data_IF_291100252874
#
_entry.id   IF_291100252874
#
_cell.length_a   1.000
_cell.length_b   1.000
_cell.length_c   1.000
_cell.angle_alpha   90.00
_cell.angle_beta   90.00
_cell.angle_gamma   90.00
#
_symmetry.space_group_name_H-M   'P 1'
#
loop_
_entity.id
_entity.type
_entity.pdbx_description
1 polymer ?
#
# COMPACT_ATOMS: atom_id res chain seq x y z
N UNK A 1 21.14 -1.66 10.75
CA UNK A 1 20.38 -1.37 9.70
C UNK A 1 19.78 -0.50 8.82
N UNK A 2 20.81 0.37 8.21
CA UNK A 2 20.53 1.23 7.24
C UNK A 2 21.04 0.06 5.64
N UNK A 3 21.74 -0.34 5.98
CA UNK A 3 21.80 -1.80 4.57
C UNK A 3 19.98 -2.68 4.50
N UNK A 4 19.42 -2.92 5.57
CA UNK A 4 18.36 -3.59 5.65
C UNK A 4 17.30 -2.45 5.28
N UNK A 5 16.88 -1.25 5.75
CA UNK A 5 16.74 -0.10 4.90
C UNK A 5 16.34 0.14 3.07
N UNK A 6 17.88 0.39 2.75
CA UNK A 6 17.61 0.10 1.61
C UNK A 6 17.72 -0.84 0.62
N UNK A 7 17.96 -2.36 1.27
CA UNK A 7 17.48 -3.41 0.67
C UNK A 7 15.82 -3.81 0.49
N UNK A 8 15.55 -2.92 1.94
CA UNK A 8 13.64 -3.19 1.13
C UNK A 8 13.42 -1.66 0.61
N UNK A 9 13.90 -0.73 0.39
CA UNK A 9 13.85 0.20 -0.34
C UNK A 9 14.02 -0.55 -1.99
N UNK A 10 14.93 -1.44 -2.34
CA UNK A 10 15.25 -1.76 -3.84
C UNK A 10 14.00 -3.06 -4.20
N UNK A 11 13.54 -3.50 -2.51
CA UNK A 11 12.56 -4.53 -3.22
C UNK A 11 11.00 -3.69 -3.37
N UNK A 12 10.85 -2.64 -2.87
CA UNK A 12 9.53 -1.99 -3.32
C UNK A 12 10.11 -1.12 -4.41
N UNK A 13 10.69 -0.64 -4.95
CA UNK A 13 11.27 -0.16 -6.00
C UNK A 13 11.02 -1.00 -7.18
N UNK A 14 11.64 -2.39 -7.02
CA UNK A 14 11.44 -3.35 -8.10
C UNK A 14 9.80 -4.11 -8.11
N UNK A 15 8.97 -3.99 -6.71
CA UNK A 15 7.98 -4.20 -6.58
C UNK A 15 6.98 -3.05 -7.53
N UNK A 16 7.13 -1.80 -6.95
CA UNK A 16 6.34 -0.78 -7.16
C UNK A 16 6.34 -0.40 -9.19
N UNK A 17 7.43 -0.60 -9.15
CA UNK A 17 7.65 -0.61 -10.99
C UNK A 17 7.48 -1.56 -11.65
N UNK A 18 7.15 -2.74 -11.39
CA UNK A 18 6.81 -4.06 -11.93
C UNK A 18 5.15 -3.97 -11.82
N UNK A 19 3.93 -3.28 -10.79
CA UNK A 19 3.00 -2.92 -10.44
C UNK A 19 2.73 -2.03 -11.59
N UNK A 20 3.84 -0.69 -11.59
CA UNK A 20 3.33 -0.04 -12.52
C UNK A 20 3.19 -0.38 -13.98
N UNK A 21 4.27 -0.96 -14.37
CA UNK A 21 4.43 -1.52 -15.86
C UNK A 21 3.01 -2.48 -15.83
N UNK A 22 2.80 -3.22 -15.38
CA UNK A 22 1.21 -4.12 -15.35
C UNK A 22 0.38 -3.25 -15.39
N UNK A 23 -0.09 -1.97 -14.81
CA UNK A 23 -1.18 -1.46 -14.92
C UNK A 23 -1.33 0.04 -16.38
N UNK A 24 -0.37 -0.50 -17.36
CA UNK A 24 -0.57 0.14 -18.08
C UNK A 24 -0.83 -0.91 -19.20
N UNK A 25 -0.40 -1.77 -19.55
CA UNK A 25 -0.59 -3.36 -20.22
C UNK A 25 -1.85 -4.16 -20.07
N UNK A 26 -2.65 -3.53 -18.77
CA UNK A 26 -4.25 -4.81 -18.25
C UNK A 26 -5.08 -3.92 -18.48
N UNK A 27 -6.15 -4.38 -18.19
CA UNK A 27 -7.71 -3.86 -18.20
C UNK A 27 -7.93 -3.06 -17.10
N UNK A 28 -9.02 -1.97 -16.98
CA UNK A 28 -9.09 -0.86 -16.07
C UNK A 28 -8.75 -1.28 -14.87
N UNK A 29 -9.94 -2.83 -14.65
CA UNK A 29 -9.89 -3.02 -13.25
C UNK A 29 -8.50 -3.60 -12.55
N UNK A 30 -7.62 -3.66 -13.23
CA UNK A 30 -6.27 -4.07 -13.34
C UNK A 30 -5.24 -2.46 -13.07
N UNK A 31 -5.80 -1.93 -13.19
CA UNK A 31 -5.13 -0.47 -13.45
C UNK A 31 -5.11 0.30 -11.85
N UNK A 32 -6.63 0.03 -11.43
CA UNK A 32 -6.88 0.58 -9.80
C UNK A 32 -6.04 -0.18 -8.72
N UNK A 33 -5.84 -1.24 -8.90
CA UNK A 33 -4.94 -1.85 -7.86
C UNK A 33 -3.84 -1.79 -7.97
N UNK A 34 -2.80 -1.95 -9.06
CA UNK A 34 -1.79 -2.11 -9.93
C UNK A 34 -1.54 -0.41 -9.19
N UNK A 35 -1.77 0.58 -9.05
CA UNK A 35 -1.60 1.80 -9.36
C UNK A 35 -1.38 2.26 -7.99
N UNK A 36 -2.68 1.61 -6.65
CA UNK A 36 -2.56 1.78 -5.47
C UNK A 36 -1.37 0.96 -5.03
N UNK A 37 -0.61 -0.25 -5.11
CA UNK A 37 0.57 -1.05 -4.93
C UNK A 37 1.45 0.45 -5.27
N UNK A 38 1.76 0.89 -6.54
CA UNK A 38 2.66 2.07 -7.10
C UNK A 38 2.55 3.33 -6.17
N UNK A 39 1.48 3.37 -5.54
CA UNK A 39 1.35 4.31 -4.77
C UNK A 39 2.21 4.46 -3.54
N UNK A 40 1.94 2.99 -3.06
CA UNK A 40 3.15 2.43 -1.43
C UNK A 40 4.32 3.09 -1.67
N UNK A 41 4.82 2.66 -2.88
CA UNK A 41 5.95 3.33 -2.89
C UNK A 41 6.25 4.86 -3.34
N UNK A 42 5.81 5.34 -3.28
CA UNK A 42 5.63 7.00 -3.50
C UNK A 42 5.21 7.67 -2.18
N UNK A 43 4.30 6.95 -1.47
CA UNK A 43 3.68 7.47 0.23
C UNK A 43 4.43 7.08 1.03
N UNK A 44 5.42 5.44 1.10
CA UNK A 44 5.68 4.85 2.38
C UNK A 44 6.99 4.98 2.40
N UNK A 45 7.85 4.40 1.34
CA UNK A 45 9.00 3.81 0.47
C UNK A 45 9.93 4.70 0.30
N UNK A 46 9.25 5.89 -0.56
CA UNK A 46 10.34 7.16 -0.59
C UNK A 46 10.12 8.12 0.57
N UNK A 47 9.18 8.29 1.15
CA UNK A 47 9.35 9.29 2.23
C UNK A 47 10.18 8.32 3.15
N UNK A 48 10.46 7.27 3.85
CA UNK A 48 10.87 6.25 4.86
C UNK A 48 12.28 5.95 4.49
N UNK A 49 12.62 5.70 3.16
CA UNK A 49 14.51 5.24 2.78
C UNK A 49 14.74 6.71 3.02
N UNK A 50 14.68 7.71 3.63
CA UNK A 50 15.05 8.81 3.25
C UNK A 50 15.67 9.58 3.82
N UNK A 51 16.72 9.36 4.98
CA UNK A 51 18.05 9.77 5.21
C UNK A 51 18.71 10.10 4.35
N UNK A 52 18.74 9.14 3.41
CA UNK A 52 19.78 9.30 2.12
C UNK A 52 19.72 10.43 1.21
N UNK A 53 18.53 11.35 1.35
CA UNK A 53 18.16 11.86 0.19
C UNK A 53 18.76 13.36 0.97
N UNK A 54 19.28 14.63 0.67
CA UNK A 54 19.24 16.08 1.05
C UNK A 54 18.07 16.44 0.28
N UNK A 55 17.54 17.31 1.65
CA UNK A 55 17.00 18.38 2.05
C UNK A 55 15.25 17.91 1.48
N UNK A 56 14.80 16.47 1.91
CA UNK A 56 13.53 15.99 2.98
C UNK A 56 13.04 15.74 3.62
N UNK A 57 13.71 16.47 4.50
CA UNK A 57 13.13 16.39 5.95
C UNK A 57 12.00 17.24 6.25
N UNK A 58 11.19 18.19 5.46
CA UNK A 58 10.67 18.66 5.10
C UNK A 58 9.12 17.68 5.21
N UNK A 59 8.55 18.56 6.81
CA UNK A 59 7.18 18.58 7.77
C UNK A 59 5.98 17.96 6.52
N UNK A 60 5.75 18.89 5.56
CA UNK A 60 4.96 18.44 4.75
C UNK A 60 5.20 17.53 3.51
N UNK A 61 6.11 16.82 3.44
CA UNK A 61 6.68 15.73 2.32
C UNK A 61 6.61 14.71 3.12
N UNK A 62 7.00 14.56 4.77
CA UNK A 62 6.31 13.19 5.31
C UNK A 62 4.93 12.92 5.57
N UNK A 63 4.38 14.28 5.99
CA UNK A 63 2.92 14.39 6.15
C UNK A 63 2.35 14.01 4.53
N UNK A 64 1.98 14.25 3.79
CA UNK A 64 1.80 13.79 1.93
C UNK A 64 1.94 12.30 2.01
N UNK A 65 3.75 11.74 2.45
CA UNK A 65 3.20 10.42 2.51
C UNK A 65 2.52 9.59 2.89
N UNK A 66 2.57 9.72 3.97
CA UNK A 66 0.92 9.66 5.30
C UNK A 66 -0.27 9.24 4.61
N UNK A 67 -0.75 10.63 4.32
CA UNK A 67 -2.02 10.97 3.20
C UNK A 67 -1.66 10.05 1.39
N UNK A 68 -0.57 9.97 1.00
CA UNK A 68 -0.67 9.13 -0.07
C UNK A 68 -0.93 7.41 -0.05
N UNK A 69 -0.11 7.23 1.32
CA UNK A 69 -0.17 5.97 1.69
C UNK A 69 -1.51 5.23 1.96
N UNK A 70 -2.42 6.34 2.40
CA UNK A 70 -3.98 6.09 2.93
C UNK A 70 -4.48 6.36 2.04
N UNK A 71 -4.48 6.81 0.77
CA UNK A 71 -5.14 7.03 -0.77
C UNK A 71 -4.64 5.70 -1.32
N UNK A 72 -3.21 5.14 -1.33
CA UNK A 72 -3.12 3.45 -1.67
C UNK A 72 -4.16 2.35 -1.70
N UNK A 73 -4.12 2.35 -0.03
CA UNK A 73 -4.91 1.39 0.33
C UNK A 73 -6.66 1.39 -0.19
N UNK A 74 -7.18 2.98 -0.21
CA UNK A 74 -8.29 3.13 -0.40
C UNK A 74 -8.48 2.99 -2.20
N UNK A 75 -7.76 3.12 -2.71
CA UNK A 75 -7.80 3.06 -4.50
C UNK A 75 -7.46 1.68 -4.72
N UNK A 76 -6.69 0.99 -3.86
CA UNK A 76 -6.74 -0.86 -4.11
C UNK A 76 -7.69 -1.12 -3.87
N UNK A 77 -8.58 -0.84 -2.37
CA UNK A 77 -9.92 -1.78 -2.15
C UNK A 77 -11.35 -1.49 -2.82
N UNK A 78 -10.38 -0.24 -3.60
CA UNK A 78 -11.88 -0.16 -4.98
C UNK A 78 -11.75 -0.97 -5.86
N UNK A 79 -10.33 -1.27 -6.41
CA UNK A 79 -9.80 -2.21 -6.83
C UNK A 79 -11.13 -3.23 -6.58
N UNK A 80 -10.51 -3.68 -5.84
CA UNK A 80 -10.87 -5.71 -5.59
C UNK A 80 -12.28 -5.31 -5.26
N UNK A 81 -13.17 -3.76 -5.42
CA UNK A 81 -14.55 -3.85 -4.69
C UNK A 81 -15.08 -3.98 -6.29
N UNK A 82 -15.00 -3.54 -7.18
CA UNK A 82 -14.84 -2.89 -8.80
C UNK A 82 -15.10 -4.57 -9.06
N UNK A 83 -13.69 -5.39 -8.93
CA UNK A 83 -13.33 -6.41 -9.47
C UNK A 83 -14.68 -7.61 -9.15
N UNK A 84 -14.57 -7.65 -7.96
CA UNK A 84 -15.72 -8.57 -7.31
C UNK A 84 -17.17 -8.06 -7.98
N UNK A 85 -17.75 -7.25 -8.13
CA UNK A 85 -18.65 -6.89 -8.90
C UNK A 85 -18.91 -7.37 -10.53
N UNK A 86 -18.03 -7.03 -10.98
CA UNK A 86 -17.72 -7.42 -12.60
C UNK A 86 -17.68 -8.91 -13.09
N UNK A 87 -16.66 -9.73 -11.94
CA UNK A 87 -17.17 -10.96 -11.96
C UNK A 87 -18.77 -11.69 -11.86
N UNK A 88 -19.70 -10.82 -11.30
CA UNK A 88 -20.71 -11.12 -11.35
C UNK A 88 -21.94 -10.33 -12.27
N UNK A 89 -21.23 -9.21 -12.67
CA UNK A 89 -22.22 -8.34 -14.11
C UNK A 89 -21.83 -8.46 -15.22
N UNK A 90 -20.26 -8.84 -15.97
CA UNK A 90 -19.86 -8.98 -17.11
C UNK A 90 -19.45 -7.35 -18.19
N UNK A 91 -19.88 -6.57 -17.22
CA UNK A 91 -19.32 -5.49 -17.66
C UNK A 91 -18.06 -4.80 -17.53
N UNK A 92 -16.88 -4.98 -18.48
CA UNK A 92 -15.91 -4.71 -18.24
C UNK A 92 -15.47 -2.78 -19.20
N UNK A 93 -16.83 -2.14 -18.88
CA UNK A 93 -17.13 -0.62 -19.61
C UNK A 93 -15.75 0.30 -18.18
N UNK A 94 -15.23 1.28 -19.08
CA UNK A 94 -14.61 2.14 -18.41
C UNK A 94 -13.26 2.78 -19.09
N UNK A 95 -13.17 4.24 -18.28
CA UNK A 95 -11.69 4.49 -19.47
C UNK A 95 -10.35 4.56 -18.22
N UNK A 96 -8.95 3.74 -18.41
CA UNK A 96 -8.13 4.01 -17.47
C UNK A 96 -7.73 5.32 -17.48
N UNK A 97 -7.93 5.98 -17.93
CA UNK A 97 -7.19 7.68 -17.69
C UNK A 97 -8.22 8.65 -17.42
N UNK A 98 -8.87 7.93 -16.57
CA UNK A 98 -9.65 8.69 -15.36
C UNK A 98 -9.24 8.18 -13.87
N UNK A 99 -8.95 6.67 -13.75
CA UNK A 99 -8.01 6.26 -12.95
C UNK A 99 -7.29 7.05 -12.61
N UNK A 100 -6.20 7.20 -13.25
CA UNK A 100 -4.99 8.20 -12.85
C UNK A 100 -5.40 10.04 -12.70
N UNK A 101 -6.16 10.29 -13.50
CA UNK A 101 -6.69 11.95 -13.76
C UNK A 101 -7.10 11.94 -11.83
N UNK A 102 -7.87 10.75 -11.65
CA UNK A 102 -9.04 10.74 -10.45
C UNK A 102 -7.83 10.59 -9.50
N UNK A 103 -6.85 9.72 -8.94
CA UNK A 103 -5.35 9.35 -8.45
C UNK A 103 -4.82 10.68 -8.17
N UNK A 104 -4.75 11.37 -9.55
CA UNK A 104 -3.68 12.50 -9.47
C UNK A 104 -4.73 13.59 -9.10
N UNK A 105 -5.74 13.67 -9.32
CA UNK A 105 -6.83 14.89 -8.77
C UNK A 105 -6.35 15.07 -7.23
N UNK A 106 -6.81 13.49 -6.69
CA UNK A 106 -7.10 13.51 -5.45
C UNK A 106 -5.96 13.73 -4.42
N UNK A 107 -4.78 13.11 -4.68
CA UNK A 107 -3.22 13.46 -4.55
C UNK A 107 -2.74 15.13 -4.56
N UNK A 108 -3.20 15.53 -5.81
CA UNK A 108 -3.87 17.08 -5.80
C UNK A 108 -4.25 18.01 -4.76
N UNK A 109 -5.39 17.73 -4.63
CA UNK A 109 -6.08 18.51 -3.92
C UNK A 109 -5.64 18.18 -2.20
N UNK A 110 -5.21 16.98 -2.14
CA UNK A 110 -4.37 16.30 -0.47
C UNK A 110 -3.62 17.60 -0.21
N UNK A 111 -2.52 17.77 -1.08
CA UNK A 111 -1.26 18.69 -1.07
C UNK A 111 -1.75 19.83 -1.24
N UNK A 112 -2.35 20.46 -2.02
CA UNK A 112 -3.27 21.87 -1.46
C UNK A 112 -3.85 22.55 -0.10
N UNK A 113 -4.57 20.95 0.56
CA UNK A 113 -5.43 21.19 1.78
C UNK A 113 -4.24 21.57 2.41
N UNK A 114 -3.19 20.57 2.73
CA UNK A 114 -1.59 20.54 3.31
C UNK A 114 -1.32 21.99 3.12
N UNK A 115 -0.97 22.15 2.04
CA UNK A 115 -0.15 24.25 2.39
C UNK A 115 -1.04 25.05 2.71
N UNK A 116 -2.55 24.89 2.89
CA UNK A 116 -3.15 25.93 3.46
C UNK A 116 -2.90 25.95 4.96
N UNK A 117 -2.38 24.68 4.82
CA UNK A 117 -2.89 24.79 6.45
C UNK A 117 -1.18 25.07 7.30
N UNK A 118 -1.12 25.19 8.89
CA UNK A 118 0.54 26.08 9.27
C UNK A 118 0.96 24.06 8.80
N UNK A 119 2.37 24.34 9.11
CA UNK A 119 3.33 23.49 8.94
C UNK A 119 2.91 22.13 9.70
N UNK A 120 2.88 21.21 9.83
CA UNK A 120 2.48 19.64 10.45
C UNK A 120 3.91 19.54 11.17
N UNK A 121 3.16 19.82 12.79
CA UNK A 121 3.87 19.65 14.50
C UNK A 121 4.01 17.93 14.10
N UNK A 122 5.12 17.41 15.24
CA UNK A 122 5.48 15.83 15.28
C UNK A 122 4.61 15.62 15.56
N UNK A 123 3.65 16.11 16.62
CA UNK A 123 2.14 15.53 17.01
C UNK A 123 1.22 15.08 16.18
N UNK A 124 1.49 16.10 14.86
CA UNK A 124 0.09 16.42 13.91
C UNK A 124 0.47 15.04 13.02
N UNK A 125 2.05 15.01 12.48
CA UNK A 125 2.62 13.96 11.88
C UNK A 125 2.04 12.04 12.15
N UNK A 126 2.42 12.04 13.87
CA UNK A 126 1.93 11.02 14.50
C UNK A 126 0.69 10.51 14.38
N UNK A 127 -0.35 11.96 14.41
CA UNK A 127 -1.53 11.47 14.51
C UNK A 127 -1.89 11.07 13.01
N UNK A 128 -1.58 11.59 11.43
CA UNK A 128 -1.92 11.46 10.51
C UNK A 128 -1.06 9.72 10.21
N UNK A 129 0.24 9.52 10.83
CA UNK A 129 0.41 8.52 10.75
C UNK A 129 -0.51 7.01 11.27
N UNK A 130 -0.93 7.46 12.66
CA UNK A 130 -1.75 6.30 12.99
C UNK A 130 -3.20 6.56 12.38
N UNK A 131 -4.16 7.31 11.37
CA UNK A 131 -4.72 7.49 11.26
C UNK A 131 -4.59 6.56 9.92
N UNK A 132 -3.36 6.49 9.22
CA UNK A 132 -3.15 5.81 7.72
C UNK A 132 -2.87 4.55 8.06
N UNK A 133 -2.12 3.89 9.59
CA UNK A 133 -1.72 2.38 9.73
C UNK A 133 -3.14 1.87 9.75
N UNK A 134 -4.36 2.51 11.03
CA UNK A 134 -5.50 2.24 10.91
C UNK A 134 -6.28 2.00 9.65
N UNK A 135 -6.58 2.59 9.06
CA UNK A 135 -6.96 2.05 7.29
C UNK A 135 -6.47 1.17 6.80
N UNK A 136 -4.73 1.11 6.53
CA UNK A 136 -4.02 -0.12 6.34
C UNK A 136 -4.82 -1.52 6.99
N UNK A 137 -4.99 -1.32 8.34
CA UNK A 137 -5.22 -2.81 9.08
C UNK A 137 -6.40 -3.12 8.91
N UNK A 138 -7.49 -2.37 8.43
CA UNK A 138 -8.94 -2.44 8.52
C UNK A 138 -9.12 -3.09 7.02
N UNK A 139 -9.01 -2.23 6.36
CA UNK A 139 -8.84 -2.32 4.45
C UNK A 139 -8.06 -3.44 4.40
N UNK A 140 -6.80 -3.65 5.07
CA UNK A 140 -6.45 -5.11 4.62
C UNK A 140 -7.15 -6.47 5.14
N UNK A 141 -7.80 -6.63 6.25
CA UNK A 141 -9.02 -7.25 6.82
C UNK A 141 -10.08 -7.63 5.38
N UNK A 142 -10.90 -6.60 5.15
CA UNK A 142 -11.88 -6.33 4.40
C UNK A 142 -11.18 -6.67 2.61
N UNK A 143 -10.09 -6.56 2.69
CA UNK A 143 -9.53 -6.99 1.00
C UNK A 143 -9.14 -8.08 1.65
N UNK A 144 -8.88 -8.65 2.38
CA UNK A 144 -8.80 -10.41 2.53
C UNK A 144 -9.94 -10.89 2.08
N UNK A 145 -11.14 -10.58 2.36
CA UNK A 145 -12.54 -11.40 2.19
C UNK A 145 -12.59 -11.22 1.20
N UNK A 146 -12.73 -10.18 0.75
CA UNK A 146 -12.98 -9.44 -0.28
C UNK A 146 -12.23 -10.64 -1.75
N UNK A 147 -11.12 -10.39 -1.70
CA UNK A 147 -10.65 -11.65 -2.36
C UNK A 147 -10.37 -12.88 -2.00
N UNK A 148 -11.20 -13.25 -1.36
CA UNK A 148 -11.40 -14.90 -0.73
C UNK A 148 -12.48 -15.08 -1.74
N UNK A 149 -13.77 -14.04 -1.57
CA UNK A 149 -14.80 -14.50 -2.44
C UNK A 149 -14.71 -14.40 -3.75
N UNK A 150 -13.57 -13.52 -4.44
CA UNK A 150 -13.39 -12.84 -5.76
C UNK A 150 -12.79 -14.38 -6.61
N UNK A 151 -11.68 -15.49 -5.45
CA UNK A 151 -11.10 -16.09 -5.63
C UNK A 151 -12.23 -17.46 -6.28
N UNK A 152 -13.36 -17.41 -4.99
CA UNK A 152 -14.18 -18.38 -5.07
C UNK A 152 -15.02 -18.20 -6.32
N UNK A 153 -15.88 -17.25 -6.91
CA UNK A 153 -16.41 -17.17 -8.12
C UNK A 153 -15.16 -17.48 -9.32
N UNK A 154 -14.33 -17.69 -9.16
CA UNK A 154 -13.03 -17.56 -10.72
C UNK A 154 -12.09 -18.67 -10.18
N UNK A 155 -12.31 -19.91 -9.27
CA UNK A 155 -11.46 -20.70 -9.04
C UNK A 155 -11.27 -21.67 -10.01
N UNK A 156 -11.52 -21.97 -11.36
CA UNK A 156 -11.08 -22.36 -12.45
C UNK A 156 -10.37 -21.99 -13.31
N UNK A 157 -10.05 -20.62 -13.08
CA UNK A 157 -9.40 -19.62 -14.49
C UNK A 157 -7.68 -19.71 -13.44
N UNK A 158 -7.00 -19.51 -14.74
CA UNK A 158 -5.51 -19.57 -14.45
C UNK A 158 -5.21 -18.78 -13.16
N UNK A 159 -5.69 -17.52 -13.61
CA UNK A 159 -5.43 -16.33 -12.54
C UNK A 159 -6.02 -16.45 -11.17
N UNK A 160 -6.84 -17.06 -10.81
CA UNK A 160 -7.37 -17.22 -9.52
C UNK A 160 -6.42 -17.67 -7.98
N UNK A 161 -5.16 -18.09 -8.83
CA UNK A 161 -3.87 -18.36 -8.12
C UNK A 161 -3.04 -16.95 -7.90
N UNK A 162 -3.35 -15.90 -8.83
CA UNK A 162 -2.76 -14.62 -8.19
C UNK A 162 -3.63 -13.48 -7.03
N UNK A 163 -5.00 -14.01 -7.00
CA UNK A 163 -5.98 -13.88 -5.87
C UNK A 163 -5.25 -14.52 -4.64
N UNK A 164 -5.36 -15.44 -4.90
CA UNK A 164 -4.73 -16.45 -3.55
C UNK A 164 -3.32 -15.37 -2.66
N UNK A 165 -2.36 -15.00 -4.02
CA UNK A 165 -1.21 -14.63 -3.54
C UNK A 165 -1.21 -12.98 -2.76
N UNK A 166 -2.27 -12.48 -3.38
CA UNK A 166 -3.35 -11.13 -2.97
C UNK A 166 -3.61 -11.02 -1.68
N UNK A 167 -4.37 -12.25 -1.18
CA UNK A 167 -4.45 -12.45 0.27
C UNK A 167 -2.74 -12.74 1.04
N UNK A 168 -1.92 -13.07 0.61
CA UNK A 168 -0.98 -13.73 1.48
C UNK A 168 -0.15 -12.28 1.54
N UNK A 169 0.07 -11.22 0.59
CA UNK A 169 0.08 -9.80 0.67
C UNK A 169 -0.60 -9.00 1.50
N UNK A 170 -1.99 -8.95 1.81
CA UNK A 170 -2.47 -8.27 2.51
C UNK A 170 -2.54 -8.85 4.27
N UNK A 171 -1.97 -9.94 4.28
CA UNK A 171 -1.71 -10.71 5.35
C UNK A 171 -0.53 -10.25 6.09
N UNK A 172 0.91 -10.17 4.73
CA UNK A 172 1.85 -9.44 5.55
C UNK A 172 1.92 -8.25 5.29
N UNK A 173 1.46 -7.36 4.96
CA UNK A 173 1.12 -5.71 4.84
C UNK A 173 0.09 -5.66 6.33
N UNK A 174 -0.60 -6.09 6.83
CA UNK A 174 -1.71 -6.19 7.92
C UNK A 174 -0.47 -6.46 9.01
N UNK A 175 0.23 -7.67 9.26
CA UNK A 175 1.61 -7.68 10.21
C UNK A 175 2.15 -5.93 10.36
N UNK A 176 2.50 -5.69 9.05
CA UNK A 176 3.90 -4.56 8.86
C UNK A 176 2.76 -3.37 9.86
N UNK A 177 1.25 -2.75 9.03
CA UNK A 177 0.71 -2.03 9.80
C UNK A 177 0.41 -1.77 10.82
N UNK A 178 -0.19 -2.93 11.35
CA UNK A 178 -0.90 -3.43 12.57
C UNK A 178 0.29 -3.21 13.65
N UNK A 179 1.29 -3.78 13.43
CA UNK A 179 2.52 -3.93 14.38
C UNK A 179 2.90 -1.97 14.53
N UNK A 180 3.25 -1.08 13.38
CA UNK A 180 3.42 -0.15 13.64
C UNK A 180 2.65 0.73 14.26
N UNK A 181 0.91 0.92 14.34
CA UNK A 181 -0.17 0.89 14.77
C UNK A 181 0.04 0.68 16.36
N UNK A 182 0.59 -0.58 16.37
CA UNK A 182 0.41 -0.69 17.99
C UNK A 182 1.60 -0.22 18.56
N UNK A 183 2.84 0.39 18.26
CA UNK A 183 3.97 0.68 18.55
C UNK A 183 3.57 2.83 18.53
N UNK A 184 2.68 3.44 17.83
CA UNK A 184 2.32 4.34 17.52
C UNK A 184 1.22 4.51 18.67
N UNK A 185 -0.01 3.69 18.76
CA UNK A 185 -0.60 4.26 19.79
C UNK A 185 -0.64 3.77 21.61
N UNK A 186 0.13 3.05 21.51
CA UNK A 186 0.52 2.57 23.09
C UNK A 186 2.59 3.41 23.49
N UNK A 187 2.68 4.11 22.35
CA UNK A 187 4.07 4.76 22.47
C UNK A 187 5.50 3.92 22.56
N UNK A 188 5.43 2.91 22.20
CA UNK A 188 6.55 1.82 22.57
C UNK A 188 7.88 2.59 22.22
N UNK A 189 7.98 3.27 21.22
CA UNK A 189 8.75 3.77 20.64
C UNK A 189 9.40 4.32 22.29
N UNK A 190 9.08 5.04 22.82
CA UNK A 190 9.36 5.91 24.36
C UNK A 190 10.04 4.90 25.46
N UNK A 191 9.40 3.32 25.17
CA UNK A 191 9.69 1.73 25.93
C UNK A 191 10.50 0.98 25.48
N UNK A 192 11.58 1.12 24.66
CA UNK A 192 11.93 0.27 23.77
C UNK A 192 12.27 -1.38 24.55
N UNK A 193 12.80 -1.27 25.88
CA UNK A 193 13.30 -2.18 26.89
C UNK A 193 11.81 -3.45 27.05
N UNK A 194 10.43 -2.87 26.82
CA UNK A 194 9.30 -3.66 26.87
C UNK A 194 9.08 -5.08 25.90
N UNK A 195 8.93 -6.16 25.99
CA UNK A 195 9.24 -7.46 25.26
C UNK A 195 7.86 -6.60 23.97
N UNK A 196 7.11 -5.87 24.28
CA UNK A 196 6.29 -5.58 23.78
C UNK A 196 6.33 -4.88 21.68
N UNK A 197 7.75 -3.97 22.50
CA UNK A 197 8.33 -3.29 21.67
C UNK A 197 9.29 -4.08 20.93
N UNK A 198 9.90 -4.87 21.09
CA UNK A 198 10.92 -5.79 20.32
C UNK A 198 10.16 -6.84 19.40
N UNK A 199 8.68 -7.78 20.01
CA UNK A 199 7.87 -8.27 19.20
C UNK A 199 7.35 -7.01 17.75
N UNK A 200 6.54 -5.87 18.43
CA UNK A 200 6.19 -5.25 17.22
C UNK A 200 7.07 -4.70 16.41
N UNK A 201 8.17 -4.38 16.79
CA UNK A 201 9.37 -4.04 15.88
C UNK A 201 9.91 -5.28 14.91
N UNK A 202 10.29 -6.29 15.36
CA UNK A 202 10.67 -7.14 14.33
C UNK A 202 9.33 -7.74 13.43
N UNK A 203 8.00 -7.86 13.70
CA UNK A 203 6.76 -8.40 13.27
C UNK A 203 6.45 -7.16 11.97
N UNK A 204 7.03 -5.57 12.49
CA UNK A 204 7.31 -4.72 11.81
C UNK A 204 8.02 -4.46 10.53
N UNK A 205 9.66 -4.98 10.64
CA UNK A 205 10.64 -5.40 9.77
C UNK A 205 9.79 -6.90 8.93
N UNK A 206 9.87 -7.88 9.57
CA UNK A 206 9.13 -9.08 8.95
C UNK A 206 8.24 -8.83 7.54
N UNK A 207 7.09 -8.09 8.37
CA UNK A 207 5.88 -7.96 7.63
C UNK A 207 6.31 -7.15 5.98
N UNK A 208 6.39 -6.49 6.18
CA UNK A 208 7.25 -5.33 5.12
C UNK A 208 8.16 -5.71 4.03
N UNK A 209 9.43 -6.76 4.70
CA UNK A 209 10.12 -7.08 3.92
C UNK A 209 9.12 -8.80 2.63
N UNK A 210 8.41 -9.02 3.48
CA UNK A 210 7.21 -10.03 2.94
C UNK A 210 6.39 -9.66 2.23
N UNK A 211 6.04 -8.17 2.55
CA UNK A 211 4.56 -7.59 2.12
C UNK A 211 5.75 -7.13 0.33
N UNK A 212 6.70 -6.62 0.37
CA UNK A 212 7.58 -6.08 -0.46
C UNK A 212 8.46 -7.26 -1.57
N UNK A 213 8.17 -8.32 -1.39
CA UNK A 213 8.88 -9.83 -2.50
C UNK A 213 7.10 -10.12 -2.71
N UNK A 214 5.93 -10.65 -1.96
CA UNK A 214 5.15 -11.10 -2.19
C UNK A 214 4.11 -10.02 -3.14
N UNK A 215 4.06 -8.99 -3.32
CA UNK A 215 3.53 -7.53 -4.21
C UNK A 215 4.22 -7.91 -5.48
N UNK A 216 5.97 -8.07 -5.48
CA UNK A 216 6.49 -8.35 -6.82
C UNK A 216 6.27 -9.53 -7.60
N UNK A 217 6.31 -10.17 -6.63
CA UNK A 217 6.08 -11.52 -6.96
C UNK A 217 4.76 -11.83 -7.94
N UNK A 218 3.87 -11.17 -7.06
CA UNK A 218 2.35 -11.22 -7.61
C UNK A 218 1.87 -10.52 -8.93
N UNK A 219 2.56 -9.69 -9.23
CA UNK A 219 2.52 -9.04 -10.16
C UNK A 219 3.46 -9.67 -11.62
N UNK A 220 4.46 -9.82 -11.22
CA UNK A 220 5.26 -10.60 -12.26
C UNK A 220 4.51 -11.91 -12.82
N UNK A 221 4.08 -12.61 -11.61
CA UNK A 221 3.19 -13.81 -11.71
C UNK A 221 2.16 -13.48 -12.79
N UNK A 222 0.74 -12.53 -12.10
CA UNK A 222 -0.17 -12.15 -13.12
C UNK A 222 -0.24 -11.72 -14.37
N UNK A 223 1.53 -10.99 -14.41
CA UNK A 223 1.57 -10.17 -16.09
C UNK A 223 2.06 -11.60 -16.65
N UNK A 224 2.56 -12.68 -16.44
CA UNK A 224 2.73 -13.95 -17.26
C UNK A 224 1.69 -14.43 -17.75
N UNK A 225 0.27 -14.23 -17.15
CA UNK A 225 -0.48 -15.00 -17.41
C UNK A 225 -1.74 -14.08 -17.92
N UNK A 226 -1.65 -12.73 -17.92
CA UNK A 226 -2.91 -11.70 -18.70
C UNK A 226 -2.23 -11.13 -19.98
N UNK A 227 -1.05 -11.84 -20.37
CA UNK A 227 -0.15 -11.50 -22.03
C UNK A 227 0.17 -11.96 -22.48
#
# INVERSE_FOLDING_TARGET
MEQFQLALAVFWLLAGGVAFYFSIGNARVWTSIAVGFFLILLGEIIPGALPFLPGMDDPYILTMGHIIGTIAILVMSHGFQEYYVFTRTLDFEGNKLLVYLSVAGVVAASLVFLLINPEPTPEVRRVVRIVENTNWVFLSLINIDLIRKIYLNIRDTPISKGFLAFMAVFACIFLWKGSQLYIDVYGLANKKELINYTISYYTNLGGNLLASISVGATFIYLAKLLR
#
